data_IF_800712851538
#
_entry.id   IF_800712851538
#
_cell.length_a   1.000
_cell.length_b   1.000
_cell.length_c   1.000
_cell.angle_alpha   90.00
_cell.angle_beta   90.00
_cell.angle_gamma   90.00
#
_symmetry.space_group_name_H-M   'P 1'
#
loop_
_entity.id
_entity.type
_entity.pdbx_description
1 polymer ?
#
# COMPACT_ATOMS: atom_id res chain seq x y z
N UNK A 1 14.46 -39.99 2.36
CA UNK A 1 13.30 -39.91 2.87
C UNK A 1 12.76 -38.10 2.71
N UNK A 2 13.56 -36.87 2.68
CA UNK A 2 13.55 -35.79 2.75
C UNK A 2 13.04 -35.58 1.28
N UNK A 3 13.56 -36.21 -0.12
CA UNK A 3 13.39 -35.96 -1.63
C UNK A 3 12.12 -37.08 -2.02
N UNK A 4 11.35 -37.51 -0.95
CA UNK A 4 10.12 -38.10 -1.05
C UNK A 4 9.28 -37.27 -0.66
N UNK A 5 9.41 -36.66 0.10
CA UNK A 5 8.38 -35.68 1.03
C UNK A 5 7.62 -34.02 -0.38
N UNK A 6 9.15 -34.22 -0.95
CA UNK A 6 8.79 -32.73 -1.96
C UNK A 6 8.13 -33.37 -3.11
N UNK A 7 8.16 -34.71 -3.23
CA UNK A 7 7.19 -35.84 -4.32
C UNK A 7 5.74 -35.68 -4.20
N UNK A 8 4.97 -35.35 -2.99
CA UNK A 8 3.67 -35.88 -2.76
C UNK A 8 2.70 -35.30 -2.53
N UNK A 9 2.95 -33.74 -2.53
CA UNK A 9 1.95 -32.78 -2.28
C UNK A 9 1.31 -32.06 -3.86
N UNK A 10 2.78 -32.23 -4.71
CA UNK A 10 1.90 -31.69 -5.92
C UNK A 10 2.30 -32.54 -7.35
N UNK A 11 1.25 -33.67 -7.58
CA UNK A 11 1.41 -34.40 -9.14
C UNK A 11 1.94 -33.64 -10.05
N UNK A 12 2.80 -34.25 -10.52
CA UNK A 12 3.71 -33.85 -12.10
C UNK A 12 2.92 -32.61 -12.84
N UNK A 13 4.15 -32.10 -12.70
CA UNK A 13 4.63 -31.12 -13.52
C UNK A 13 5.36 -29.68 -13.14
N UNK A 14 6.60 -29.39 -12.87
CA UNK A 14 7.22 -28.14 -12.62
C UNK A 14 8.86 -28.16 -11.93
N UNK A 15 9.69 -29.14 -11.86
CA UNK A 15 10.87 -28.62 -11.82
C UNK A 15 11.03 -27.11 -12.35
N UNK A 16 11.73 -26.53 -11.04
CA UNK A 16 11.24 -25.24 -11.51
C UNK A 16 12.66 -25.06 -12.73
N UNK A 17 12.29 -24.18 -13.49
CA UNK A 17 13.26 -23.84 -14.97
C UNK A 17 14.18 -23.45 -14.42
N UNK A 18 15.51 -23.65 -14.70
CA UNK A 18 16.87 -23.26 -14.45
C UNK A 18 16.89 -21.91 -14.05
N UNK A 19 16.02 -21.40 -14.58
CA UNK A 19 16.03 -19.44 -14.24
C UNK A 19 14.64 -19.28 -13.30
N UNK A 20 13.90 -19.81 -13.18
CA UNK A 20 13.25 -20.38 -11.46
C UNK A 20 14.23 -20.12 -10.53
N UNK A 21 14.85 -21.20 -10.41
CA UNK A 21 15.99 -22.08 -9.49
C UNK A 21 16.82 -20.55 -9.19
N UNK A 22 17.58 -19.84 -10.32
CA UNK A 22 18.02 -18.96 -9.76
C UNK A 22 17.54 -17.84 -9.30
N UNK A 23 16.49 -17.51 -9.99
CA UNK A 23 15.42 -16.49 -9.39
C UNK A 23 15.38 -16.79 -7.74
N UNK A 24 14.94 -18.09 -7.02
CA UNK A 24 15.17 -18.23 -5.83
C UNK A 24 16.38 -17.97 -5.17
N UNK A 25 17.26 -18.83 -5.75
CA UNK A 25 18.71 -18.50 -4.93
C UNK A 25 19.07 -17.03 -4.22
N UNK A 26 18.61 -16.16 -5.85
CA UNK A 26 18.74 -14.92 -5.74
C UNK A 26 18.06 -13.91 -4.52
N UNK A 27 17.19 -14.40 -4.43
CA UNK A 27 15.90 -13.93 -3.19
C UNK A 27 16.84 -14.84 -2.19
N UNK A 28 17.28 -15.84 -1.72
CA UNK A 28 17.76 -16.35 -0.65
C UNK A 28 19.00 -15.72 0.08
N UNK A 29 20.34 -15.40 -0.82
CA UNK A 29 20.87 -14.76 -0.70
C UNK A 29 20.90 -13.47 -0.51
N UNK A 30 19.32 -12.73 -1.01
CA UNK A 30 19.39 -11.33 -0.44
C UNK A 30 18.56 -11.60 0.84
N UNK A 31 18.38 -12.76 1.55
CA UNK A 31 17.55 -12.59 2.90
C UNK A 31 16.12 -12.39 3.08
N UNK A 32 15.41 -12.58 1.42
CA UNK A 32 14.17 -12.38 1.14
C UNK A 32 13.48 -13.66 2.36
N UNK A 33 12.24 -13.38 3.09
CA UNK A 33 11.65 -14.53 3.32
C UNK A 33 10.54 -15.17 2.37
N UNK A 34 10.87 -16.39 2.41
CA UNK A 34 10.32 -17.35 1.57
C UNK A 34 8.55 -17.49 1.31
N UNK A 35 8.18 -17.13 3.11
CA UNK A 35 6.66 -16.64 2.96
C UNK A 35 6.05 -15.33 2.91
N UNK A 36 6.82 -14.38 2.39
CA UNK A 36 6.81 -13.28 1.88
C UNK A 36 6.81 -13.55 0.07
N UNK A 37 7.61 -14.40 -0.11
CA UNK A 37 7.85 -14.36 -1.65
C UNK A 37 6.01 -15.49 -1.74
N UNK A 38 5.65 -16.48 -1.07
CA UNK A 38 4.36 -17.20 -1.51
C UNK A 38 3.47 -16.34 -1.32
N UNK A 39 3.22 -15.16 -0.04
CA UNK A 39 2.24 -14.36 -0.33
C UNK A 39 2.28 -13.41 -1.78
N UNK A 40 3.77 -13.15 -2.15
CA UNK A 40 3.44 -12.15 -3.88
C UNK A 40 3.08 -12.82 -4.26
N UNK A 41 3.23 -14.64 -4.41
CA UNK A 41 2.72 -15.64 -5.66
C UNK A 41 1.40 -15.34 -5.36
N UNK A 42 0.59 -15.32 -4.35
CA UNK A 42 -0.41 -15.58 -4.38
C UNK A 42 -1.40 -14.10 -4.51
N UNK A 43 -1.25 -12.83 -4.49
CA UNK A 43 -1.58 -11.60 -4.88
C UNK A 43 -1.45 -11.42 -6.40
N UNK A 44 -0.34 -12.29 -6.88
CA UNK A 44 0.18 -12.30 -8.37
C UNK A 44 -1.06 -13.19 -9.33
N UNK A 45 -1.27 -14.11 -8.51
CA UNK A 45 -2.73 -15.25 -9.20
C UNK A 45 -3.76 -14.53 -8.88
N UNK A 46 -4.26 -13.90 -7.89
CA UNK A 46 -5.28 -13.58 -7.66
C UNK A 46 -5.84 -12.51 -8.91
N UNK A 47 -4.60 -11.88 -8.84
CA UNK A 47 -4.54 -10.53 -10.12
C UNK A 47 -4.84 -10.83 -11.09
N UNK A 48 -3.84 -12.25 -11.66
CA UNK A 48 -4.40 -12.75 -12.88
C UNK A 48 -5.54 -13.80 -13.12
N UNK A 49 -6.12 -14.05 -11.96
CA UNK A 49 -7.63 -14.89 -12.29
C UNK A 49 -8.29 -13.72 -12.99
N UNK A 50 -8.59 -12.45 -12.32
CA UNK A 50 -8.96 -11.32 -12.69
C UNK A 50 -9.27 -10.90 -14.26
N UNK A 51 -8.03 -11.57 -14.87
CA UNK A 51 -7.70 -11.00 -16.19
C UNK A 51 -8.75 -12.01 -17.37
N UNK A 52 -9.08 -11.26 -18.45
CA UNK A 52 -9.84 -11.56 -19.70
C UNK A 52 -9.42 -12.84 -20.35
N UNK A 53 -7.81 -12.55 -20.50
CA UNK A 53 -7.20 -13.13 -21.51
C UNK A 53 -5.40 -13.50 -20.32
N UNK A 54 -5.46 -14.57 -19.07
CA UNK A 54 -4.11 -14.44 -18.50
C UNK A 54 -3.27 -15.27 -19.60
N UNK A 55 -2.03 -15.04 -19.69
CA UNK A 55 -0.97 -15.60 -20.31
C UNK A 55 -0.79 -17.21 -19.35
N UNK A 56 -0.44 -17.80 -20.46
CA UNK A 56 -0.59 -19.53 -20.25
C UNK A 56 0.72 -20.07 -19.05
N UNK A 57 1.87 -18.83 -19.12
CA UNK A 57 3.36 -19.34 -18.56
C UNK A 57 3.97 -17.98 -17.31
N UNK A 58 4.15 -18.58 -16.23
CA UNK A 58 4.41 -17.39 -15.41
C UNK A 58 5.92 -18.17 -15.09
N UNK A 59 6.95 -17.03 -15.11
CA UNK A 59 7.95 -17.29 -14.54
C UNK A 59 8.31 -16.18 -13.13
N UNK A 60 8.88 -16.93 -12.13
CA UNK A 60 9.17 -16.31 -10.88
C UNK A 60 9.79 -14.53 -10.84
N UNK A 61 10.46 -14.56 -12.13
CA UNK A 61 11.28 -13.25 -12.15
C UNK A 61 10.15 -12.41 -12.77
N UNK A 62 8.73 -12.68 -12.99
CA UNK A 62 7.96 -11.84 -13.15
C UNK A 62 6.82 -11.26 -11.94
N UNK A 63 7.60 -11.79 -10.65
CA UNK A 63 7.38 -11.65 -9.47
C UNK A 63 7.81 -11.15 -8.40
N UNK A 64 8.91 -10.64 -9.08
CA UNK A 64 10.30 -10.23 -8.09
C UNK A 64 9.77 -8.84 -7.82
N UNK A 65 8.98 -7.88 -9.00
CA UNK A 65 8.56 -6.29 -8.42
C UNK A 65 7.39 -6.53 -7.49
N UNK A 66 6.95 -7.28 -7.22
CA UNK A 66 5.77 -7.60 -5.60
C UNK A 66 6.70 -7.82 -4.34
N UNK A 67 7.54 -8.83 -5.06
CA UNK A 67 8.73 -9.09 -3.36
C UNK A 67 9.27 -8.03 -3.13
N UNK A 68 10.06 -6.83 -3.93
CA UNK A 68 10.74 -5.87 -4.06
C UNK A 68 10.03 -4.70 -3.28
N UNK A 69 8.26 -5.25 -3.63
CA UNK A 69 7.30 -4.11 -2.91
C UNK A 69 7.08 -4.49 -1.34
N UNK A 70 7.05 -5.90 -1.56
CA UNK A 70 6.42 -6.36 0.36
C UNK A 70 7.73 -6.14 1.09
N UNK A 71 9.13 -5.95 0.00
CA UNK A 71 10.22 -5.78 1.44
C UNK A 71 10.56 -4.44 1.43
N UNK A 72 10.51 -3.46 0.55
CA UNK A 72 10.61 -2.05 0.98
C UNK A 72 9.45 -1.61 1.84
N UNK A 73 7.95 -2.62 2.06
CA UNK A 73 7.07 -1.87 3.06
C UNK A 73 7.41 -2.63 4.06
N UNK A 74 7.86 -3.85 4.31
CA UNK A 74 8.56 -4.32 5.97
C UNK A 74 9.24 -3.44 6.28
N UNK A 75 10.70 -2.73 5.13
CA UNK A 75 11.46 -2.10 6.16
C UNK A 75 10.95 -0.76 6.40
N UNK A 76 9.85 -0.51 6.12
CA UNK A 76 9.56 1.28 6.39
C UNK A 76 8.25 1.24 7.42
N UNK A 77 7.91 0.10 7.94
CA UNK A 77 7.44 -0.51 9.05
C UNK A 77 7.81 -0.66 10.10
N UNK A 78 9.09 -1.71 10.06
CA UNK A 78 10.29 -1.83 11.01
C UNK A 78 10.74 -0.33 11.47
N UNK A 79 10.87 0.67 10.69
CA UNK A 79 11.65 2.04 10.52
C UNK A 79 10.90 2.90 11.30
N UNK A 80 9.19 2.42 11.42
CA UNK A 80 8.37 3.30 11.74
C UNK A 80 8.24 3.27 13.63
N UNK A 81 8.38 2.15 13.73
CA UNK A 81 8.27 1.71 15.13
C UNK A 81 6.78 1.01 15.58
N UNK A 82 6.81 0.96 17.28
CA UNK A 82 5.38 0.66 17.34
C UNK A 82 4.62 2.29 17.49
N UNK A 83 3.45 2.09 16.88
CA UNK A 83 2.13 2.63 17.08
C UNK A 83 2.19 3.67 17.98
N UNK A 84 2.67 4.93 17.78
CA UNK A 84 2.35 6.26 18.63
C UNK A 84 1.09 6.14 18.99
N UNK A 85 0.42 5.92 19.83
CA UNK A 85 -1.16 6.58 20.70
C UNK A 85 -1.90 7.15 19.89
N UNK A 86 -2.96 6.20 19.53
CA UNK A 86 -3.89 6.42 18.79
C UNK A 86 -5.07 7.34 19.45
N UNK A 87 -4.50 8.49 20.19
CA UNK A 87 -4.91 9.83 20.81
C UNK A 87 -5.76 11.01 20.54
N UNK A 88 -6.49 10.75 19.31
CA UNK A 88 -7.45 11.16 18.41
C UNK A 88 -8.51 10.70 17.45
N UNK A 89 -9.43 10.37 17.61
CA UNK A 89 -10.78 9.98 17.10
C UNK A 89 -11.71 10.80 16.33
N UNK A 90 -12.68 10.44 15.98
CA UNK A 90 -13.55 11.30 15.03
C UNK A 90 -14.17 12.75 15.47
N UNK A 91 -14.39 12.53 16.27
CA UNK A 91 -14.73 14.00 17.59
C UNK A 91 -14.04 14.84 17.03
N UNK A 92 -12.62 14.94 17.05
CA UNK A 92 -11.69 16.23 16.90
C UNK A 92 -11.95 17.01 15.18
N UNK A 93 -12.67 16.00 14.75
CA UNK A 93 -12.80 16.56 13.13
C UNK A 93 -13.70 17.78 12.71
N UNK A 94 -13.41 18.94 12.28
CA UNK A 94 -13.81 20.33 11.97
C UNK A 94 -15.28 19.92 11.53
N UNK A 95 -16.03 20.73 11.36
CA UNK A 95 -17.42 20.68 10.70
C UNK A 95 -17.23 21.33 9.27
N UNK A 96 -17.13 21.51 8.42
CA UNK A 96 -18.35 20.35 7.82
C UNK A 96 -18.54 19.08 7.84
N UNK A 97 -17.06 18.91 7.67
CA UNK A 97 -16.75 17.50 7.01
C UNK A 97 -16.84 16.52 8.41
N UNK A 98 -17.01 17.01 9.45
CA UNK A 98 -17.61 15.77 10.94
C UNK A 98 -19.16 15.29 11.05
N UNK A 99 -19.92 16.15 9.90
CA UNK A 99 -21.55 16.27 9.99
C UNK A 99 -21.84 15.59 8.85
N UNK A 100 -20.73 15.26 7.80
CA UNK A 100 -20.58 14.52 6.62
C UNK A 100 -20.99 12.86 7.13
N UNK A 101 -22.18 12.09 7.01
CA UNK A 101 -22.17 10.66 7.67
C UNK A 101 -21.58 9.74 6.98
N UNK A 102 -21.11 10.09 5.32
CA UNK A 102 -20.15 8.99 4.32
C UNK A 102 -18.61 9.77 4.59
N UNK A 103 -18.30 10.70 4.87
CA UNK A 103 -17.39 11.02 5.70
C UNK A 103 -16.63 10.25 6.63
N UNK A 104 -17.40 10.20 7.76
CA UNK A 104 -17.78 9.45 8.88
C UNK A 104 -17.15 7.75 8.28
N UNK A 105 -18.49 7.62 7.98
CA UNK A 105 -18.23 5.87 7.16
C UNK A 105 -16.98 5.51 7.01
N UNK A 106 -16.46 6.41 5.82
CA UNK A 106 -15.19 6.35 5.35
C UNK A 106 -14.21 6.01 6.25
N UNK A 107 -13.93 7.10 6.94
CA UNK A 107 -12.98 7.07 8.13
C UNK A 107 -13.09 5.66 9.03
N UNK A 108 -14.16 5.77 9.24
CA UNK A 108 -14.47 4.42 10.14
C UNK A 108 -14.05 3.23 9.33
N UNK A 109 -14.49 2.65 8.38
CA UNK A 109 -14.01 1.84 7.30
C UNK A 109 -12.44 1.89 7.19
N UNK A 110 -11.46 2.74 6.80
CA UNK A 110 -9.92 3.04 7.08
C UNK A 110 -9.46 2.57 8.11
N UNK A 111 -10.13 2.79 9.77
CA UNK A 111 -9.63 2.69 10.77
C UNK A 111 -10.03 1.31 11.07
N UNK A 112 -11.10 0.21 10.68
CA UNK A 112 -11.05 -0.86 10.87
C UNK A 112 -9.94 -1.53 10.00
N UNK A 113 -9.66 -1.43 8.93
CA UNK A 113 -8.92 -2.23 8.17
C UNK A 113 -6.93 -1.92 8.76
N UNK A 114 -7.09 -0.83 9.25
CA UNK A 114 -5.90 -0.49 9.81
C UNK A 114 -6.16 -1.28 11.14
N UNK A 115 -6.83 -1.40 12.16
CA UNK A 115 -6.76 -2.00 13.26
C UNK A 115 -6.50 -3.80 13.19
N UNK A 116 -7.00 -3.99 11.76
CA UNK A 116 -7.02 -5.57 11.11
C UNK A 116 -5.76 -5.79 10.79
N UNK A 117 -5.01 -4.91 10.35
CA UNK A 117 -3.66 -5.27 9.44
C UNK A 117 -2.95 -6.81 9.77
N UNK A 118 -2.95 -7.49 9.25
CA UNK A 118 -2.34 -8.84 9.01
C UNK A 118 -0.79 -8.67 9.68
N UNK A 119 0.33 -9.35 10.14
CA UNK A 119 1.48 -9.43 9.77
C UNK A 119 2.01 -8.84 8.35
N UNK A 120 3.03 -8.28 8.55
CA UNK A 120 3.66 -8.40 7.15
C UNK A 120 3.92 -9.77 6.32
N UNK A 121 4.14 -11.18 7.11
CA UNK A 121 4.61 -12.19 6.53
C UNK A 121 3.51 -12.73 6.00
N UNK A 122 2.61 -12.29 6.27
CA UNK A 122 1.00 -13.28 6.43
C UNK A 122 0.51 -12.94 4.47
N UNK A 123 0.23 -14.28 4.41
CA UNK A 123 -0.21 -14.37 3.11
C UNK A 123 -1.59 -13.23 2.86
N UNK A 124 -1.21 -12.62 1.93
CA UNK A 124 -2.54 -11.45 1.51
C UNK A 124 -2.22 -10.40 2.22
N UNK A 125 -0.83 -9.95 2.72
CA UNK A 125 -0.63 -8.91 3.55
C UNK A 125 -0.43 -7.34 2.11
N UNK A 126 -0.01 -7.85 1.16
CA UNK A 126 -0.17 -6.55 -0.01
C UNK A 126 -1.49 -6.24 -0.35
N UNK A 127 -2.01 -7.53 -0.66
CA UNK A 127 -3.65 -6.90 -1.22
C UNK A 127 -4.66 -5.99 0.37
N UNK A 128 -4.75 -6.19 1.34
CA UNK A 128 -4.90 -5.88 2.69
C UNK A 128 -4.11 -4.54 2.68
N UNK A 129 -3.01 -3.98 2.46
CA UNK A 129 -1.91 -3.21 2.78
C UNK A 129 -2.53 -1.95 1.41
N UNK A 130 -3.00 -2.96 0.04
CA UNK A 130 -3.66 -1.71 -1.27
C UNK A 130 -5.04 -1.67 -0.74
N UNK A 131 -5.99 -2.52 -0.06
CA UNK A 131 -7.04 -1.96 0.53
C UNK A 131 -7.15 -0.72 1.25
N UNK A 132 -6.44 -0.86 2.35
CA UNK A 132 -6.22 -0.11 3.71
C UNK A 132 -5.93 1.50 2.72
N UNK A 133 -4.47 1.43 1.53
CA UNK A 133 -4.69 2.53 1.26
C UNK A 133 -5.66 3.06 0.27
N UNK A 134 -6.53 2.18 -0.54
CA UNK A 134 -7.65 2.70 -1.14
C UNK A 134 -8.70 3.47 -0.32
N UNK A 135 -8.67 2.61 0.77
CA UNK A 135 -9.89 3.24 1.55
C UNK A 135 -9.19 4.63 2.29
N UNK A 136 -8.43 4.57 2.73
CA UNK A 136 -7.23 5.92 3.28
C UNK A 136 -7.76 7.16 1.91
N UNK A 137 -7.82 6.84 0.52
CA UNK A 137 -7.51 7.18 -0.55
C UNK A 137 -9.35 8.23 -1.02
N UNK A 138 -9.98 7.31 -0.65
CA UNK A 138 -11.87 7.31 -0.71
C UNK A 138 -12.02 8.79 0.38
N UNK A 139 -11.29 8.15 1.73
CA UNK A 139 -11.74 9.44 2.67
C UNK A 139 -10.86 10.36 2.29
N UNK A 140 -10.04 10.75 2.26
CA UNK A 140 -9.38 11.75 1.86
C UNK A 140 -9.82 12.34 0.68
N UNK A 141 -10.53 12.10 -0.79
CA UNK A 141 -11.76 12.33 -1.22
C UNK A 141 -12.60 13.06 -1.39
N UNK A 142 -13.68 12.36 -0.36
CA UNK A 142 -14.64 13.10 0.56
C UNK A 142 -13.59 14.52 1.45
N UNK A 143 -13.51 14.01 1.75
CA UNK A 143 -12.06 15.38 2.72
C UNK A 143 -12.23 16.67 2.08
N UNK A 144 -11.31 16.07 0.94
CA UNK A 144 -11.02 17.51 -0.31
C UNK A 144 -12.24 17.87 -1.25
N UNK A 145 -13.25 17.04 -1.19
CA UNK A 145 -14.93 17.27 -1.74
C UNK A 145 -15.22 18.59 -1.02
N UNK A 146 -15.05 18.10 0.39
CA UNK A 146 -16.08 19.22 1.60
C UNK A 146 -14.75 20.30 1.79
N UNK A 147 -13.77 20.86 1.19
CA UNK A 147 -13.07 22.00 1.44
C UNK A 147 -13.79 22.99 0.36
N UNK A 148 -14.34 22.28 -0.72
CA UNK A 148 -14.64 23.32 -1.67
C UNK A 148 -13.64 24.40 -2.45
N UNK A 149 -14.52 25.75 -1.72
CA UNK A 149 -13.59 26.95 -2.77
C UNK A 149 -12.19 26.85 -1.81
N UNK A 150 -12.43 26.68 -0.58
CA UNK A 150 -11.53 26.77 0.61
C UNK A 150 -9.91 25.56 0.07
N UNK A 151 -10.26 24.79 -1.10
CA UNK A 151 -8.99 24.06 -1.67
C UNK A 151 -7.69 24.90 -2.12
N UNK A 152 -8.81 26.14 -3.22
CA UNK A 152 -7.74 26.82 -3.96
C UNK A 152 -6.92 27.29 -3.34
N UNK A 153 -6.76 28.09 -1.74
CA UNK A 153 -5.50 28.96 -1.54
C UNK A 153 -4.50 27.69 -1.19
N UNK A 154 -5.11 26.40 -0.64
CA UNK A 154 -3.97 25.62 -0.29
C UNK A 154 -3.68 24.48 -1.16
N UNK A 155 -4.26 24.59 -2.48
CA UNK A 155 -2.98 24.37 -3.30
C UNK A 155 -2.26 25.27 -4.06
N UNK A 156 -2.42 26.29 -3.90
CA UNK A 156 -1.87 27.67 -4.18
C UNK A 156 -0.48 27.62 -3.22
N UNK A 157 -0.70 27.13 -2.08
CA UNK A 157 0.35 27.21 -0.63
C UNK A 157 1.65 25.90 -1.62
N UNK A 158 0.73 24.78 -1.74
CA UNK A 158 1.53 24.05 -1.75
C UNK A 158 1.81 24.10 -3.32
N UNK A 159 1.79 24.55 -3.67
CA UNK A 159 2.39 24.80 -5.39
C UNK A 159 3.58 25.70 -5.19
N UNK A 160 3.93 26.95 -4.42
CA UNK A 160 4.63 27.69 -3.70
C UNK A 160 5.56 27.17 -2.89
N UNK A 161 5.68 26.07 -2.16
CA UNK A 161 5.98 25.20 -1.46
C UNK A 161 6.98 24.39 -2.26
N UNK A 162 6.26 23.42 -3.25
CA UNK A 162 6.98 22.86 -4.16
C UNK A 162 7.98 23.58 -5.35
N UNK A 163 7.86 24.96 -5.90
CA UNK A 163 8.46 25.60 -6.27
C UNK A 163 9.64 26.02 -5.89
N UNK A 164 9.64 26.45 -4.65
CA UNK A 164 10.59 26.76 -3.44
C UNK A 164 11.77 25.84 -3.26
N UNK A 165 11.07 24.64 -3.34
CA UNK A 165 12.34 23.32 -3.15
C UNK A 165 12.96 22.63 -4.67
N UNK A 166 12.78 23.80 -5.59
CA UNK A 166 13.03 23.96 -6.91
C UNK A 166 12.59 22.48 -7.77
N UNK A 167 11.54 21.96 -7.18
CA UNK A 167 10.61 21.05 -8.25
C UNK A 167 9.97 21.35 -9.47
N UNK A 168 10.44 21.23 -10.56
CA UNK A 168 9.72 21.10 -12.10
C UNK A 168 8.51 20.77 -11.85
N UNK A 169 7.50 21.46 -12.20
CA UNK A 169 6.45 21.46 -12.03
C UNK A 169 5.95 20.65 -13.41
N UNK A 170 5.17 19.44 -12.84
CA UNK A 170 4.65 18.65 -13.89
C UNK A 170 5.47 17.54 -13.91
N UNK A 171 6.96 17.17 -13.50
CA UNK A 171 7.60 16.13 -13.49
C UNK A 171 6.93 15.43 -12.32
N UNK A 172 7.46 13.73 -12.66
CA UNK A 172 7.45 12.61 -12.49
C UNK A 172 7.53 12.97 -10.50
N UNK A 173 8.58 13.67 -10.23
CA UNK A 173 8.97 14.32 -9.08
C UNK A 173 7.76 14.55 -8.67
N UNK A 174 7.97 15.98 -8.94
CA UNK A 174 6.66 17.12 -8.70
C UNK A 174 5.28 16.07 -8.06
N UNK A 175 4.87 15.44 -9.19
CA UNK A 175 3.57 14.34 -9.44
C UNK A 175 3.31 13.80 -7.72
N UNK A 176 4.49 12.93 -7.71
CA UNK A 176 4.41 12.45 -6.33
C UNK A 176 4.37 13.20 -4.78
N UNK A 177 5.00 14.26 -4.99
CA UNK A 177 5.27 15.15 -4.20
C UNK A 177 4.26 15.99 -3.89
N UNK A 178 3.67 16.36 -4.93
CA UNK A 178 2.03 17.07 -4.43
C UNK A 178 1.11 15.56 -4.26
N UNK A 179 1.03 15.07 -4.95
CA UNK A 179 -0.04 13.99 -3.89
C UNK A 179 0.58 13.73 -2.52
N UNK A 180 2.06 13.28 -1.89
CA UNK A 180 1.98 12.73 -0.74
C UNK A 180 1.58 14.02 -0.13
N UNK A 181 1.74 15.03 -0.36
CA UNK A 181 1.38 16.85 0.46
C UNK A 181 0.16 17.34 0.72
N UNK A 182 -0.21 16.72 -0.38
CA UNK A 182 -1.84 17.56 -0.80
C UNK A 182 -2.84 16.68 0.02
N UNK A 183 -2.64 15.21 0.50
CA UNK A 183 -3.35 14.61 1.48
C UNK A 183 -3.48 14.52 2.85
N UNK A 184 -1.90 15.26 3.22
CA UNK A 184 -1.51 15.97 4.29
C UNK A 184 -2.33 17.31 4.55
N UNK A 185 -2.34 18.30 3.73
CA UNK A 185 -3.10 19.61 3.81
C UNK A 185 -4.35 19.52 4.02
N UNK A 186 -4.96 18.29 3.08
CA UNK A 186 -6.86 17.75 3.50
C UNK A 186 -6.83 17.75 4.55
N UNK A 187 -6.14 16.47 4.93
CA UNK A 187 -5.94 16.00 6.88
C UNK A 187 -6.09 17.05 7.43
N UNK A 188 -4.86 17.98 7.37
CA UNK A 188 -4.26 18.80 8.66
C UNK A 188 -5.93 20.10 8.63
N UNK A 189 -6.45 20.24 7.43
CA UNK A 189 -7.20 21.47 7.44
C UNK A 189 -8.44 20.88 8.06
N UNK A 190 -8.72 19.74 7.80
CA UNK A 190 -9.92 19.27 9.00
C UNK A 190 -9.93 18.53 10.08
N UNK A 191 -8.36 18.67 10.45
CA UNK A 191 -7.98 18.23 12.00
C UNK A 191 -8.31 16.09 11.82
N UNK A 192 -7.95 15.82 10.94
CA UNK A 192 -8.36 14.64 10.69
C UNK A 192 -7.03 13.06 11.39
N UNK A 193 -7.32 12.65 12.08
CA UNK A 193 -6.49 11.85 12.96
C UNK A 193 -5.37 11.28 12.01
N UNK A 194 -4.79 11.48 10.83
CA UNK A 194 -3.45 10.59 10.15
C UNK A 194 -2.61 10.45 11.35
N UNK A 195 -2.31 9.43 12.22
CA UNK A 195 -1.00 8.93 12.34
C UNK A 195 0.01 8.48 11.08
N UNK A 196 1.07 8.71 11.56
CA UNK A 196 2.88 8.23 10.44
C UNK A 196 2.40 9.40 9.36
N UNK A 197 3.32 10.57 9.31
CA UNK A 197 3.37 11.09 7.92
C UNK A 197 4.87 12.07 8.23
#
# INVERSE_FOLDING_TARGET
MEREWAFRAWGRAGLLSTEDYRQVLTWEAGSVPMDLVVAALNVFFDRREKREKPRTFVALKHIDRDVAKAMKLRESMLRAGPEMDAGKGWDQVKAPLREDPAARAAFEAWQRLRASSPSPEAAGYLAHHDQEREARAEMLERAEAALGPAAEPLRAELRQRLLAADMKEGGLVWKRAWNHHWGRLVAAAWALPLEGA
#
